data_IF_916076811830
#
_entry.id   IF_916076811830
#
_cell.length_a   1.000
_cell.length_b   1.000
_cell.length_c   1.000
_cell.angle_alpha   90.00
_cell.angle_beta   90.00
_cell.angle_gamma   90.00
#
_symmetry.space_group_name_H-M   'P 1'
#
loop_
_entity.id
_entity.type
_entity.pdbx_description
1 polymer ?
#
# COMPACT_ATOMS: atom_id res chain seq x y z
N UNK A 1 -3.56 0.25 -10.89
CA UNK A 1 -4.17 0.94 -9.26
C UNK A 1 -4.90 1.28 -8.85
N UNK A 2 -5.66 0.94 -7.58
CA UNK A 2 -6.58 1.40 -6.96
C UNK A 2 -6.16 3.08 -6.94
N UNK A 3 -7.52 4.02 -6.98
CA UNK A 3 -6.98 5.03 -6.34
C UNK A 3 -7.59 4.75 -4.86
N UNK A 4 -7.15 5.54 -3.61
CA UNK A 4 -7.42 5.89 -2.42
C UNK A 4 -8.67 6.07 -2.24
N UNK A 5 -9.60 6.18 -2.92
CA UNK A 5 -11.49 6.24 -3.10
C UNK A 5 -11.76 5.15 -2.83
N UNK A 6 -13.28 5.40 -1.23
CA UNK A 6 -13.72 4.40 -0.76
C UNK A 6 -14.44 3.69 -1.88
N UNK A 7 -14.83 4.42 -3.08
CA UNK A 7 -16.03 4.04 -4.07
C UNK A 7 -15.09 2.34 -5.42
N UNK A 8 -14.00 3.48 -5.16
CA UNK A 8 -12.93 2.00 -5.85
C UNK A 8 -12.82 0.67 -5.43
N UNK A 9 -13.07 0.70 -3.97
CA UNK A 9 -12.13 -1.11 -3.17
C UNK A 9 -13.38 -1.70 -2.13
N UNK A 10 -14.69 -0.72 -2.53
CA UNK A 10 -15.85 -1.28 -1.71
C UNK A 10 -16.47 -2.30 -1.90
N UNK A 11 -16.68 -2.53 -3.25
CA UNK A 11 -17.24 -3.88 -3.98
C UNK A 11 -16.21 -5.08 -3.55
N UNK A 12 -14.87 -5.01 -4.19
CA UNK A 12 -13.67 -5.50 -3.63
C UNK A 12 -14.08 -6.06 -1.81
N UNK A 13 -14.26 -4.93 -1.24
CA UNK A 13 -14.09 -5.38 0.07
C UNK A 13 -14.82 -6.06 0.82
N UNK A 14 -16.08 -6.40 -0.39
CA UNK A 14 -17.91 -6.88 -0.11
C UNK A 14 -17.69 -8.42 -0.21
N UNK A 15 -17.12 -8.49 -1.48
CA UNK A 15 -16.69 -9.92 -2.21
C UNK A 15 -15.42 -10.80 -1.48
N UNK A 16 -14.27 -10.09 -1.04
CA UNK A 16 -12.79 -10.74 -0.76
C UNK A 16 -12.38 -11.42 -1.93
N UNK A 17 -11.73 -12.16 -1.97
CA UNK A 17 -10.48 -12.43 -2.48
C UNK A 17 -11.10 -13.84 -3.79
N UNK A 18 -10.61 -13.25 -5.21
CA UNK A 18 -11.45 -14.33 -5.96
C UNK A 18 -10.26 -15.27 -6.35
N UNK A 19 -10.42 -16.85 -5.72
CA UNK A 19 -9.25 -17.85 -5.87
C UNK A 19 -10.09 -18.88 -7.06
N UNK A 20 -11.20 -18.46 -7.61
CA UNK A 20 -11.97 -19.44 -8.52
C UNK A 20 -11.27 -20.17 -9.86
N UNK A 21 -10.45 -19.01 -10.11
CA UNK A 21 -9.83 -19.68 -11.24
C UNK A 21 -8.53 -20.45 -11.17
N UNK A 22 -8.15 -21.63 -11.46
CA UNK A 22 -7.07 -22.32 -11.15
C UNK A 22 -5.78 -21.64 -12.09
N UNK A 23 -5.60 -20.63 -12.93
CA UNK A 23 -4.51 -20.18 -13.19
C UNK A 23 -4.21 -18.71 -13.01
N UNK A 24 -5.40 -17.79 -12.25
CA UNK A 24 -5.14 -16.75 -11.97
C UNK A 24 -6.13 -16.79 -10.42
N UNK A 25 -5.72 -15.58 -9.68
CA UNK A 25 -6.21 -15.20 -8.06
C UNK A 25 -5.92 -14.14 -7.94
N UNK A 26 -6.88 -13.22 -7.46
CA UNK A 26 -6.93 -12.02 -6.60
C UNK A 26 -7.25 -12.35 -5.64
N UNK A 27 -6.02 -11.97 -4.97
CA UNK A 27 -6.16 -12.56 -3.62
C UNK A 27 -5.59 -11.12 -2.58
N UNK A 28 -4.54 -10.63 -2.90
CA UNK A 28 -3.47 -9.77 -2.47
C UNK A 28 -4.26 -8.28 -2.90
N UNK A 29 -3.76 -7.66 -1.46
CA UNK A 29 -3.80 -5.73 -2.17
C UNK A 29 -2.26 -5.17 -1.58
N UNK A 30 -1.77 -4.40 -2.37
CA UNK A 30 -0.29 -3.78 -2.67
C UNK A 30 -0.35 -2.39 -2.13
N UNK A 31 -0.29 -1.56 -1.35
CA UNK A 31 -0.45 -1.03 -0.15
C UNK A 31 1.46 0.22 -0.40
N UNK A 32 1.66 1.10 -1.10
CA UNK A 32 2.19 1.88 -1.30
C UNK A 32 2.91 2.92 0.30
N UNK A 33 3.92 2.85 0.68
CA UNK A 33 4.23 3.82 2.14
C UNK A 33 4.86 4.84 1.42
N UNK A 34 5.77 4.83 1.24
CA UNK A 34 6.61 5.68 0.40
C UNK A 34 7.12 5.20 -0.82
N UNK A 35 8.26 5.90 -1.80
CA UNK A 35 8.76 5.98 -2.93
C UNK A 35 10.26 5.19 -3.01
N UNK A 36 11.12 5.25 -3.92
CA UNK A 36 11.96 4.47 -4.04
C UNK A 36 13.57 5.48 -3.23
N UNK A 37 14.63 4.58 -3.15
CA UNK A 37 15.61 5.71 -2.66
C UNK A 37 16.50 6.00 -4.19
N UNK A 38 16.06 5.14 -5.46
CA UNK A 38 17.05 6.05 -7.00
C UNK A 38 16.07 7.41 -6.92
N UNK A 39 15.35 7.73 -6.77
CA UNK A 39 14.04 8.53 -6.62
C UNK A 39 13.99 10.25 -6.03
N UNK A 40 14.81 9.66 -4.51
CA UNK A 40 14.61 10.13 -3.58
C UNK A 40 13.40 10.54 -2.74
N UNK A 41 12.43 9.18 -3.03
CA UNK A 41 11.28 9.18 -2.58
C UNK A 41 11.07 8.02 -0.85
N UNK A 42 12.48 7.19 -0.94
CA UNK A 42 11.59 6.52 0.08
C UNK A 42 12.11 7.30 1.43
N UNK A 43 11.26 6.91 1.99
CA UNK A 43 10.90 7.59 3.82
C UNK A 43 12.23 7.44 4.59
N UNK A 44 13.21 8.13 4.49
CA UNK A 44 14.34 8.27 5.44
C UNK A 44 14.02 8.78 7.15
N UNK A 45 14.72 8.31 7.79
CA UNK A 45 14.52 8.88 9.61
C UNK A 45 15.91 9.99 9.44
N UNK A 46 16.56 10.20 8.12
CA UNK A 46 17.41 11.57 8.08
C UNK A 46 17.74 11.91 6.72
N UNK A 47 18.19 13.29 6.73
CA UNK A 47 17.93 13.26 5.09
C UNK A 47 19.13 12.69 4.38
N UNK A 48 18.95 13.01 2.72
CA UNK A 48 19.57 12.16 2.32
C UNK A 48 21.05 12.62 1.97
N UNK A 49 21.80 11.47 2.12
CA UNK A 49 23.15 12.61 2.12
C UNK A 49 23.18 12.90 0.77
N UNK A 50 22.88 13.08 -0.27
CA UNK A 50 23.44 13.56 -1.59
C UNK A 50 21.99 14.93 -1.85
N UNK A 51 21.54 15.09 -0.78
CA UNK A 51 20.41 15.83 -0.56
C UNK A 51 20.04 16.45 0.63
N UNK A 52 20.57 16.99 1.29
CA UNK A 52 20.26 17.02 2.81
C UNK A 52 19.25 17.94 3.43
N UNK A 53 18.19 18.22 2.56
CA UNK A 53 17.20 19.10 2.49
C UNK A 53 16.02 18.12 2.53
N UNK A 54 15.71 16.99 2.27
CA UNK A 54 15.29 15.62 1.71
C UNK A 54 15.01 14.38 2.60
N UNK A 55 14.52 14.15 3.28
CA UNK A 55 13.92 13.23 3.82
C UNK A 55 13.23 12.36 3.19
N UNK A 56 13.06 12.43 1.77
CA UNK A 56 11.87 11.34 1.24
C UNK A 56 10.30 11.89 1.12
N UNK A 57 9.49 10.52 0.60
CA UNK A 57 8.05 11.06 0.89
C UNK A 57 7.52 10.13 1.85
N UNK A 58 6.75 10.47 2.48
CA UNK A 58 5.61 9.89 2.94
C UNK A 58 4.10 9.68 2.32
N UNK A 59 4.08 8.87 1.29
CA UNK A 59 2.76 9.05 0.47
C UNK A 59 1.88 8.44 1.31
N UNK A 60 1.66 7.94 2.59
CA UNK A 60 0.76 6.94 3.38
C UNK A 60 0.71 7.19 4.87
N UNK A 61 -0.14 8.07 5.58
CA UNK A 61 0.05 8.61 7.51
C UNK A 61 -0.21 6.73 7.78
N UNK A 62 0.77 6.17 8.75
CA UNK A 62 0.53 5.38 9.64
C UNK A 62 -0.43 4.87 9.81
N UNK A 63 -1.51 5.61 10.71
CA UNK A 63 -2.70 5.19 10.87
C UNK A 63 -3.92 4.86 10.04
N UNK A 64 -3.64 5.50 8.72
CA UNK A 64 -4.74 5.11 7.21
C UNK A 64 -3.95 3.90 6.95
N UNK A 65 -2.83 3.61 7.04
CA UNK A 65 -1.85 2.51 6.37
C UNK A 65 -2.80 1.14 7.34
N UNK A 66 -2.69 1.22 8.89
CA UNK A 66 -3.31 0.50 9.89
C UNK A 66 -5.00 -0.02 9.52
N UNK A 67 -5.61 1.06 9.64
CA UNK A 67 -6.87 0.96 8.92
C UNK A 67 -7.45 0.13 7.75
N UNK A 68 -6.42 0.67 6.71
CA UNK A 68 -6.87 0.01 5.16
C UNK A 68 -5.85 -1.58 5.61
N UNK A 69 -5.61 -1.67 6.27
CA UNK A 69 -4.93 -3.44 6.59
C UNK A 69 -5.44 -3.96 7.10
N UNK A 70 -6.44 -3.22 8.24
CA UNK A 70 -7.83 -4.37 9.05
C UNK A 70 -8.47 -4.15 8.00
N UNK A 71 -9.48 -3.73 7.15
CA UNK A 71 -10.47 -3.37 6.74
C UNK A 71 -10.13 -4.38 5.58
N UNK A 72 -9.15 -4.67 4.93
CA UNK A 72 -8.36 -6.04 4.07
C UNK A 72 -8.27 -7.32 4.19
N UNK A 73 -7.93 -7.22 5.56
CA UNK A 73 -7.33 -8.42 6.00
C UNK A 73 -8.70 -9.05 6.91
N UNK A 74 -9.65 -8.35 7.52
CA UNK A 74 -11.49 -8.99 7.89
C UNK A 74 -11.92 -8.94 6.47
N UNK A 75 -11.73 -8.45 5.46
CA UNK A 75 -12.08 -8.53 3.99
C UNK A 75 -11.75 -9.93 3.42
N UNK A 76 -10.66 -10.97 3.98
CA UNK A 76 -10.09 -11.92 3.84
C UNK A 76 -8.55 -11.74 2.35
N UNK A 77 -8.46 -10.56 2.60
CA UNK A 77 -6.79 -10.40 1.35
C UNK A 77 -6.14 -10.36 2.24
N UNK A 78 -4.75 -11.04 1.36
CA UNK A 78 -3.45 -10.33 2.42
C UNK A 78 -3.29 -9.36 1.85
N UNK A 79 -2.66 -8.42 2.56
CA UNK A 79 -2.03 -7.11 2.38
C UNK A 79 -0.39 -7.19 2.71
N UNK A 80 0.21 -6.72 1.42
CA UNK A 80 1.63 -6.48 1.32
C UNK A 80 1.55 -4.84 1.77
N UNK A 81 2.84 -4.29 2.80
CA UNK A 81 2.68 -2.98 2.09
C UNK A 81 4.56 -3.19 1.76
N UNK A 82 4.59 -1.99 0.86
CA UNK A 82 5.94 -1.67 0.35
C UNK A 82 6.55 -0.65 0.57
N UNK A 83 7.38 -1.15 1.60
CA UNK A 83 8.69 -0.21 1.80
C UNK A 83 9.47 -0.03 1.17
N UNK A 84 10.34 0.77 1.23
CA UNK A 84 12.04 0.86 0.28
C UNK A 84 12.59 1.07 0.97
#
# INVERSE_FOLDING_TARGET
>A
MLNNEPEDYQELLSKGPDTTNKLLSVRTVKIYFDGAMGSRGAALLEPYADDPKNIGLNLTDEKKITDKVNQFNAAGFQVEISIV
#
